data_IF_981045353248
#
_entry.id   IF_981045353248
#
_cell.length_a   1.000
_cell.length_b   1.000
_cell.length_c   1.000
_cell.angle_alpha   90.00
_cell.angle_beta   90.00
_cell.angle_gamma   90.00
#
_symmetry.space_group_name_H-M   'P 1'
#
loop_
_entity.id
_entity.type
_entity.pdbx_description
1 polymer ?
#
# COMPACT_ATOMS: atom_id res chain seq x y z
N UNK A 1 13.37 -4.29 -3.69
CA UNK A 1 11.94 -3.01 -2.96
C UNK A 1 11.50 -4.18 -2.00
N UNK A 2 11.54 -3.81 -1.06
CA UNK A 2 10.24 -4.43 0.27
C UNK A 2 9.04 -4.28 -0.64
N UNK A 3 7.86 -4.72 -0.15
CA UNK A 3 6.91 -4.62 -0.24
C UNK A 3 5.78 -5.33 0.66
N UNK A 4 4.83 -4.74 1.23
CA UNK A 4 4.15 -4.73 2.12
C UNK A 4 2.68 -4.21 1.59
N UNK A 5 1.99 -5.55 1.81
CA UNK A 5 0.23 -5.30 1.66
C UNK A 5 -0.62 -5.62 3.23
N UNK A 6 -1.16 -4.51 3.58
CA UNK A 6 -1.42 -4.55 5.16
C UNK A 6 -3.02 -3.78 4.96
N UNK A 7 -4.01 -5.01 5.01
CA UNK A 7 -5.22 -4.48 5.08
C UNK A 7 -6.29 -4.73 6.23
N UNK A 8 -7.08 -4.42 6.63
CA UNK A 8 -7.96 -5.16 7.69
C UNK A 8 -8.73 -6.17 7.55
N UNK A 9 -8.79 -6.44 6.24
CA UNK A 9 -10.11 -7.74 5.71
C UNK A 9 -8.96 -8.60 5.12
N UNK A 10 -9.16 -9.83 5.85
CA UNK A 10 -7.98 -11.11 5.38
C UNK A 10 -8.86 -11.39 3.60
N UNK A 11 -10.30 -11.22 3.09
CA UNK A 11 -10.91 -11.39 1.91
C UNK A 11 -10.27 -10.18 0.80
N UNK A 12 -9.39 -8.84 1.72
CA UNK A 12 -9.48 -8.13 0.67
C UNK A 12 -7.34 -8.35 0.27
N UNK A 13 -6.82 -9.04 1.78
CA UNK A 13 -5.52 -9.61 1.33
C UNK A 13 -5.91 -11.05 0.23
N UNK A 14 -6.87 -11.71 0.30
CA UNK A 14 -7.16 -12.87 -0.51
C UNK A 14 -6.84 -12.51 -1.89
N UNK A 15 -8.12 -11.54 -2.11
CA UNK A 15 -8.39 -11.18 -3.74
C UNK A 15 -7.05 -10.25 -4.19
N UNK A 16 -6.42 -9.55 -3.73
CA UNK A 16 -5.22 -9.54 -4.22
C UNK A 16 -4.31 -10.22 -4.80
N UNK A 17 -4.03 -11.42 -3.60
CA UNK A 17 -3.15 -12.35 -3.75
C UNK A 17 -3.37 -13.56 -4.72
N UNK A 18 -4.91 -13.63 -4.90
CA UNK A 18 -5.40 -14.26 -5.77
C UNK A 18 -5.38 -14.08 -7.66
N UNK A 19 -5.59 -12.89 -7.29
CA UNK A 19 -5.27 -11.46 -8.88
C UNK A 19 -3.71 -11.06 -8.99
N UNK A 20 -2.93 -11.32 -8.32
CA UNK A 20 -1.54 -11.16 -8.15
C UNK A 20 -0.76 -12.67 -9.01
N UNK A 21 -0.96 -13.75 -8.25
CA UNK A 21 -0.97 -15.02 -8.52
C UNK A 21 -1.46 -15.85 -9.95
N UNK A 22 -2.28 -14.71 -10.49
CA UNK A 22 -2.97 -14.91 -12.11
C UNK A 22 -1.60 -14.38 -12.75
N UNK A 23 -1.26 -13.23 -12.83
CA UNK A 23 -0.07 -12.64 -13.22
C UNK A 23 1.07 -12.62 -13.32
N UNK A 24 1.76 -13.00 -11.90
CA UNK A 24 2.89 -13.48 -11.21
C UNK A 24 2.97 -14.08 -10.48
N UNK A 25 2.83 -15.75 -10.40
CA UNK A 25 2.82 -16.38 -9.60
C UNK A 25 3.75 -16.64 -8.58
N UNK A 26 5.39 -16.16 -9.10
CA UNK A 26 6.32 -16.51 -7.99
C UNK A 26 6.47 -15.36 -7.57
N UNK A 27 5.77 -14.11 -8.33
CA UNK A 27 5.98 -12.74 -7.13
C UNK A 27 5.49 -12.62 -5.66
N UNK A 28 4.11 -13.44 -5.53
CA UNK A 28 3.27 -13.14 -4.42
C UNK A 28 3.98 -14.04 -2.41
N UNK A 29 4.87 -14.95 -2.87
CA UNK A 29 5.48 -15.41 -1.94
C UNK A 29 6.95 -15.34 -1.81
N UNK A 30 7.25 -14.42 -2.36
CA UNK A 30 9.02 -14.16 -2.41
C UNK A 30 9.48 -12.74 -2.17
N UNK A 31 8.58 -11.85 -2.29
CA UNK A 31 8.71 -9.98 -2.68
C UNK A 31 7.63 -9.70 -2.22
N UNK A 32 6.43 -10.09 -1.42
CA UNK A 32 5.19 -9.57 -0.73
C UNK A 32 4.97 -9.92 0.02
N UNK A 33 5.05 -9.58 1.43
CA UNK A 33 4.33 -9.61 3.06
C UNK A 33 2.90 -8.85 3.26
N UNK A 34 1.90 -10.03 3.15
CA UNK A 34 0.61 -9.79 3.33
C UNK A 34 0.15 -10.18 4.62
N UNK A 35 -0.35 -8.92 5.56
CA UNK A 35 -0.71 -9.30 7.10
C UNK A 35 -2.42 -8.00 7.20
N UNK A 36 -2.64 -8.78 8.05
CA UNK A 36 -3.60 -7.90 8.47
C UNK A 36 -3.03 -6.35 9.70
N UNK A 37 -2.09 -6.82 10.32
CA UNK A 37 -1.48 -6.28 11.61
C UNK A 37 -0.38 -5.16 11.25
N UNK A 38 -0.75 -3.81 11.46
CA UNK A 38 0.30 -2.43 11.29
C UNK A 38 1.42 -2.59 12.30
N UNK A 39 1.34 -3.51 13.41
CA UNK A 39 2.06 -3.97 14.29
C UNK A 39 3.65 -4.54 13.85
N UNK A 40 2.93 -5.41 13.12
CA UNK A 40 3.86 -6.63 12.67
C UNK A 40 4.68 -5.65 11.69
N UNK A 41 4.26 -4.54 10.50
CA UNK A 41 4.88 -4.05 10.01
C UNK A 41 5.73 -3.01 10.81
N UNK A 42 5.59 -2.15 11.64
CA UNK A 42 6.35 -0.91 12.21
C UNK A 42 7.69 -1.60 12.68
N UNK A 43 7.47 -2.99 13.04
CA UNK A 43 8.65 -3.97 14.14
C UNK A 43 9.52 -4.25 12.96
N UNK A 44 9.63 -4.48 11.95
CA UNK A 44 9.93 -4.83 10.54
C UNK A 44 10.44 -3.74 9.82
N UNK A 45 10.25 -2.50 9.96
CA UNK A 45 10.34 -1.59 9.18
C UNK A 45 12.18 -0.98 9.51
N UNK A 46 13.19 -0.94 8.45
CA UNK A 46 14.30 -0.20 8.20
C UNK A 46 14.54 1.16 7.47
N UNK A 47 15.26 1.84 8.10
CA UNK A 47 15.22 3.43 8.04
C UNK A 47 15.87 3.39 5.99
N UNK A 48 16.46 2.91 5.74
CA UNK A 48 16.84 2.76 4.61
C UNK A 48 16.78 1.31 3.04
N UNK A 49 16.08 0.41 4.09
CA UNK A 49 15.13 0.06 2.75
C UNK A 49 14.07 0.72 2.15
N UNK A 50 14.49 0.47 0.24
CA UNK A 50 13.77 0.94 -0.47
C UNK A 50 12.16 -0.19 -0.18
N UNK A 51 11.14 0.44 0.09
CA UNK A 51 9.66 -0.05 0.81
C UNK A 51 8.37 0.72 0.55
N UNK A 52 7.83 -0.27 -0.23
CA UNK A 52 6.26 -0.10 -1.01
C UNK A 52 5.41 -0.52 0.45
N UNK A 53 4.12 0.36 0.82
CA UNK A 53 3.01 0.16 1.57
C UNK A 53 2.17 0.39 1.10
N UNK A 54 1.15 -0.85 0.38
CA UNK A 54 -0.32 -0.45 0.47
C UNK A 54 -0.97 -0.71 2.05
N UNK A 55 -1.55 0.17 2.22
CA UNK A 55 -2.80 0.06 3.50
C UNK A 55 -4.23 0.47 3.24
N UNK A 56 -4.94 -0.41 4.08
CA UNK A 56 -6.05 0.16 4.16
C UNK A 56 -6.08 1.63 5.00
N UNK A 57 -7.16 2.11 5.07
CA UNK A 57 -7.52 3.18 5.81
C UNK A 57 -8.07 3.19 7.94
N UNK A 58 -8.69 1.94 8.05
CA UNK A 58 -9.47 1.44 9.45
C UNK A 58 -8.44 0.08 9.27
N UNK A 59 -7.78 0.21 10.66
CA UNK A 59 -7.92 -1.25 11.39
C UNK A 59 -8.17 -1.83 12.14
N UNK A 60 -8.37 -0.84 13.32
CA UNK A 60 -9.56 -1.44 14.23
C UNK A 60 -10.17 0.17 14.56
N UNK A 61 -11.50 -0.41 15.31
CA UNK A 61 -12.74 1.06 15.25
C UNK A 61 -11.73 2.19 16.59
N UNK A 62 -10.58 1.99 17.10
CA UNK A 62 -10.08 2.96 18.04
C UNK A 62 -8.57 3.40 18.16
N UNK A 63 -7.52 2.65 17.51
CA UNK A 63 -6.19 3.70 17.41
C UNK A 63 -5.66 3.71 16.21
N UNK A 64 -5.93 2.58 15.45
CA UNK A 64 -4.72 2.91 13.75
C UNK A 64 -5.02 3.11 12.94
N UNK A 65 -5.41 4.38 12.41
CA UNK A 65 -6.03 4.61 11.16
C UNK A 65 -4.65 4.31 10.25
N UNK A 66 -5.05 4.48 9.04
CA UNK A 66 -4.06 4.28 7.93
C UNK A 66 -3.08 5.63 7.15
N UNK A 67 -3.65 7.12 7.83
CA UNK A 67 -2.78 8.17 7.97
C UNK A 67 -1.96 7.88 9.11
N UNK A 68 -2.26 7.97 9.98
CA UNK A 68 -1.73 7.78 11.38
C UNK A 68 -0.21 6.73 11.02
N UNK A 69 -0.56 5.45 10.63
CA UNK A 69 -0.07 4.51 10.42
C UNK A 69 1.15 4.89 9.73
N UNK A 70 0.73 5.73 8.17
CA UNK A 70 1.79 6.34 7.53
C UNK A 70 2.97 6.95 7.85
N UNK A 71 2.45 8.21 8.50
CA UNK A 71 3.24 8.91 9.82
C UNK A 71 4.19 8.16 10.18
N UNK A 72 3.93 7.31 11.15
CA UNK A 72 4.87 6.12 11.38
C UNK A 72 5.83 5.23 10.90
N UNK A 73 5.43 5.32 9.36
CA UNK A 73 6.00 4.36 8.65
C UNK A 73 7.49 5.13 8.32
N UNK A 74 6.79 6.72 7.61
CA UNK A 74 7.30 7.57 7.41
C UNK A 74 8.58 8.35 8.34
N UNK A 75 7.95 8.58 9.45
CA UNK A 75 9.13 8.39 10.64
C UNK A 75 10.18 7.55 10.87
N UNK A 76 10.06 6.34 10.19
CA UNK A 76 10.74 5.15 10.79
C UNK A 76 11.82 5.37 9.62
N UNK A 77 11.11 5.31 8.35
CA UNK A 77 11.75 5.11 7.23
C UNK A 77 10.89 6.12 5.91
N UNK A 78 12.14 7.47 6.08
CA UNK A 78 11.46 8.92 4.87
C UNK A 78 10.84 8.48 3.38
N UNK A 79 11.62 7.11 2.77
CA UNK A 79 11.82 7.42 1.84
C UNK A 79 10.85 6.11 1.36
N UNK A 80 10.05 5.77 1.92
CA UNK A 80 9.22 5.05 1.83
C UNK A 80 7.72 4.98 1.54
N UNK A 81 7.39 4.61 0.17
CA UNK A 81 6.06 5.14 -0.67
C UNK A 81 5.00 3.97 0.21
N UNK A 82 4.25 5.33 0.57
CA UNK A 82 3.03 4.22 1.24
C UNK A 82 1.34 5.16 0.39
N UNK A 83 0.80 3.85 -0.30
CA UNK A 83 -0.39 4.23 -0.76
C UNK A 83 -1.45 3.80 0.13
N UNK A 84 -2.82 4.46 0.10
CA UNK A 84 -3.84 3.99 0.83
C UNK A 84 -4.51 3.56 -0.23
N UNK A 85 -4.91 2.05 0.11
CA UNK A 85 -6.12 1.07 -0.89
C UNK A 85 -7.75 1.53 0.07
N UNK A 86 -8.37 2.04 -0.06
CA UNK A 86 -9.84 2.76 0.37
C UNK A 86 -10.80 2.82 -0.13
N UNK A 87 -12.51 2.77 0.31
CA UNK A 87 -13.49 3.67 -0.20
C UNK A 87 -13.61 4.89 0.20
N UNK A 88 -12.79 5.45 0.99
CA UNK A 88 -12.83 6.55 1.71
C UNK A 88 -11.97 7.48 1.52
N UNK A 89 -11.51 7.92 -0.33
CA UNK A 89 -10.56 8.05 -0.44
C UNK A 89 -10.42 9.99 -0.69
N UNK A 90 -11.60 10.51 -0.28
CA UNK A 90 -11.59 11.77 0.45
C UNK A 90 -11.54 12.56 1.50
N UNK A 91 -11.44 11.23 2.58
CA UNK A 91 -10.94 11.53 3.59
C UNK A 91 -9.24 11.63 4.25
N UNK A 92 -9.18 10.80 3.24
CA UNK A 92 -7.57 10.30 3.11
C UNK A 92 -6.59 11.68 3.06
N UNK A 93 -7.39 12.76 2.20
CA UNK A 93 -6.62 13.81 2.30
C UNK A 93 -6.33 14.97 3.62
N UNK A 94 -6.94 14.25 4.09
CA UNK A 94 -6.45 14.72 6.14
C UNK A 94 -4.87 14.08 6.55
N UNK A 95 -4.28 13.30 6.01
CA UNK A 95 -3.08 12.95 5.82
C UNK A 95 -2.34 13.15 4.80
N UNK A 96 -2.38 13.97 4.25
CA UNK A 96 -1.78 13.60 2.82
C UNK A 96 -0.06 14.08 2.86
N UNK A 97 0.30 14.62 3.86
CA UNK A 97 1.46 15.01 4.26
C UNK A 97 2.34 13.65 4.41
N UNK A 98 1.61 12.93 4.88
CA UNK A 98 2.45 10.83 4.98
C UNK A 98 2.00 9.51 3.78
N UNK A 99 0.85 10.55 3.48
CA UNK A 99 0.57 9.56 2.38
C UNK A 99 0.79 9.63 0.71
N UNK A 100 1.36 9.42 0.20
CA UNK A 100 1.95 9.98 -0.96
C UNK A 100 1.31 9.57 -1.98
N UNK A 101 -0.03 8.59 -2.24
CA UNK A 101 -1.26 8.30 -3.07
C UNK A 101 -2.36 7.51 -2.67
N UNK A 102 -3.09 6.86 -3.57
CA UNK A 102 -4.77 6.45 -2.85
C UNK A 102 -4.95 6.28 -3.85
N UNK A 103 -5.84 4.56 -4.31
CA UNK A 103 -5.97 3.78 -4.64
C UNK A 103 -8.03 3.42 -4.00
N UNK A 104 -8.42 4.10 -5.10
CA UNK A 104 -9.85 3.86 -4.32
C UNK A 104 -10.45 2.34 -4.80
N UNK A 105 -10.91 2.16 -3.82
CA UNK A 105 -11.30 0.42 -3.43
C UNK A 105 -13.11 0.77 -4.40
N UNK A 106 -13.61 1.77 -4.58
CA UNK A 106 -15.21 2.04 -5.47
C UNK A 106 -14.52 1.88 -7.04
N UNK A 107 -13.34 2.37 -7.32
CA UNK A 107 -13.01 1.55 -9.09
C UNK A 107 -13.67 0.42 -9.31
N UNK A 108 -13.85 0.13 -10.23
CA UNK A 108 -14.04 -1.61 -11.24
C UNK A 108 -12.88 -2.14 -11.56
N UNK A 109 -12.50 -3.02 -10.88
CA UNK A 109 -11.22 -4.07 -10.85
C UNK A 109 -10.07 -3.23 -9.72
N UNK A 110 -10.74 -2.72 -8.83
CA UNK A 110 -9.60 -1.86 -7.99
C UNK A 110 -8.47 -2.79 -7.02
N UNK A 111 -8.56 -4.08 -7.06
CA UNK A 111 -8.09 -5.25 -5.90
C UNK A 111 -7.08 -5.84 -7.50
N UNK A 112 -7.61 -5.72 -8.81
CA UNK A 112 -6.43 -6.32 -10.34
C UNK A 112 -5.68 -4.87 -9.96
N UNK A 113 -6.17 -3.79 -10.07
CA UNK A 113 -4.92 -2.71 -10.34
C UNK A 113 -4.10 -2.67 -8.97
N UNK A 114 -4.39 -2.88 -7.76
CA UNK A 114 -3.48 -3.21 -6.73
C UNK A 114 -2.11 -4.33 -7.53
N UNK A 115 -3.10 -5.59 -8.02
CA UNK A 115 -1.73 -6.53 -8.53
C UNK A 115 -1.03 -6.24 -9.61
N UNK A 116 -1.97 -5.64 -10.63
CA UNK A 116 -0.83 -5.07 -11.69
C UNK A 116 0.37 -4.26 -10.90
N UNK A 117 -0.02 -3.09 -9.99
CA UNK A 117 1.15 -2.94 -9.44
C UNK A 117 2.45 -4.00 -8.61
N UNK A 118 1.69 -4.48 -8.20
CA UNK A 118 3.08 -5.70 -7.21
C UNK A 118 3.44 -6.86 -8.44
N UNK A 119 2.99 -6.88 -9.51
CA UNK A 119 3.40 -7.26 -10.61
C UNK A 119 4.33 -6.40 -11.73
N UNK A 120 4.30 -5.49 -11.15
CA UNK A 120 5.33 -4.50 -12.28
C UNK A 120 6.35 -4.39 -11.74
N UNK A 121 7.58 -3.72 -12.32
CA UNK A 121 9.26 -3.66 -11.82
C UNK A 121 8.94 -2.19 -11.34
N UNK A 122 9.11 -2.96 -9.70
CA UNK A 122 9.69 -1.85 -8.62
C UNK A 122 10.53 -1.68 -8.19
N UNK A 123 11.51 -2.24 -8.88
CA UNK A 123 12.95 -1.88 -8.53
C UNK A 123 13.58 -0.53 -7.98
N UNK A 124 12.79 0.30 -8.84
CA UNK A 124 12.98 2.03 -9.06
C UNK A 124 12.39 2.86 -9.10
N UNK A 125 10.65 2.42 -8.68
CA UNK A 125 9.43 2.81 -8.82
C UNK A 125 9.78 4.04 -7.55
N UNK A 126 8.88 5.48 -8.28
CA UNK A 126 9.19 6.48 -7.53
C UNK A 126 7.33 6.34 -7.70
N UNK A 127 6.71 7.82 -6.62
CA UNK A 127 5.10 7.56 -6.87
C UNK A 127 4.57 8.34 -8.21
N UNK A 128 5.82 9.49 -8.65
CA UNK A 128 5.46 9.82 -9.81
C UNK A 128 4.92 8.75 -10.85
N UNK A 129 6.14 8.05 -11.34
CA UNK A 129 6.15 6.78 -11.93
C UNK A 129 5.05 5.53 -11.76
N UNK A 130 4.56 5.80 -10.48
CA UNK A 130 3.70 5.08 -9.72
C UNK A 130 2.07 5.68 -10.43
N UNK A 131 2.22 6.55 -10.61
CA UNK A 131 0.65 7.77 -10.72
C UNK A 131 0.84 7.75 -12.04
N UNK A 132 1.65 7.71 -12.89
CA UNK A 132 1.51 7.86 -14.48
C UNK A 132 1.18 6.08 -14.97
N UNK A 133 1.13 5.20 -14.33
CA UNK A 133 1.28 3.66 -15.02
C UNK A 133 -0.39 3.61 -14.25
N UNK A 134 -0.48 3.48 -13.45
CA UNK A 134 -1.54 3.28 -12.13
C UNK A 134 -2.59 3.91 -11.77
N UNK A 135 -3.43 3.84 -11.68
CA UNK A 135 -4.81 4.20 -11.17
C UNK A 135 -4.77 4.57 -9.75
N UNK A 136 -3.78 5.73 -9.51
CA UNK A 136 -3.17 6.04 -8.21
C UNK A 136 -3.63 7.42 -8.26
N UNK A 137 -4.01 8.28 -7.20
CA UNK A 137 -4.07 9.73 -7.01
C UNK A 137 -3.50 10.49 -5.91
N UNK A 138 -2.03 10.60 -6.65
CA UNK A 138 -1.18 11.45 -6.31
C UNK A 138 -1.44 13.10 -5.36
N UNK A 139 -0.46 12.66 -4.12
CA UNK A 139 -0.80 13.46 -2.94
C UNK A 139 0.49 14.91 -3.26
N UNK A 140 1.83 14.10 -3.23
CA UNK A 140 3.06 15.23 -3.45
C UNK A 140 3.37 15.35 -5.04
N UNK A 141 2.80 16.73 -5.65
CA UNK A 141 3.29 16.91 -6.75
C UNK A 141 4.10 18.16 -6.40
#
# INVERSE_FOLDING_TARGET
>A
MKIVVVQRYVEDLDRIKKSLDRKDPDRGSKDVVFTTSPKTVLKNVLPDEKLLVFSSFVFDKETIQGPRFAKKIKELNPTAIFILFTVLAEIAFSGREFVDGVISKMEQKAFESVADILASDLENATIESLGRDFPIINFNK
#
